data_IF_284064170508
#
_entry.id   IF_284064170508
#
_cell.length_a   1.000
_cell.length_b   1.000
_cell.length_c   1.000
_cell.angle_alpha   90.00
_cell.angle_beta   90.00
_cell.angle_gamma   90.00
#
_symmetry.space_group_name_H-M   'P 1'
#
loop_
_entity.id
_entity.type
_entity.pdbx_description
1 polymer ?
#
# COMPACT_ATOMS: atom_id res chain seq x y z
N UNK A 1 7.63 -28.62 12.86
CA UNK A 1 6.35 -28.99 13.78
C UNK A 1 7.01 -27.98 14.80
N UNK A 2 7.07 -26.54 14.94
CA UNK A 2 7.71 -26.16 16.22
C UNK A 2 6.39 -24.49 15.46
N UNK A 3 5.27 -25.03 15.42
CA UNK A 3 5.06 -23.09 14.54
C UNK A 3 3.96 -22.85 15.31
N UNK A 4 3.43 -23.65 16.49
CA UNK A 4 2.12 -23.08 16.93
C UNK A 4 2.11 -22.89 18.79
N UNK A 5 3.94 -23.35 19.21
CA UNK A 5 3.70 -23.62 20.74
C UNK A 5 4.09 -22.39 21.18
N UNK A 6 4.75 -21.24 20.22
CA UNK A 6 5.02 -19.73 20.95
C UNK A 6 4.25 -19.03 20.94
N UNK A 7 3.18 -18.62 20.20
CA UNK A 7 1.64 -18.18 20.04
C UNK A 7 0.57 -17.56 21.39
N UNK A 8 1.11 -18.66 22.30
CA UNK A 8 0.35 -18.67 23.71
C UNK A 8 1.29 -18.53 24.90
N UNK A 9 0.92 -17.37 25.39
CA UNK A 9 1.46 -16.93 26.55
C UNK A 9 0.89 -17.94 27.78
N UNK A 10 2.01 -18.56 28.31
CA UNK A 10 1.29 -19.64 29.15
C UNK A 10 0.91 -18.71 30.29
N UNK A 11 -1.07 -19.45 30.40
CA UNK A 11 -1.94 -18.44 31.03
C UNK A 11 -3.06 -18.13 30.49
N UNK A 12 -3.33 -18.38 28.85
CA UNK A 12 -4.76 -17.90 28.43
C UNK A 12 -5.49 -19.00 28.72
N UNK A 13 -6.59 -18.73 28.83
CA UNK A 13 -8.09 -20.11 28.45
C UNK A 13 -7.80 -20.83 27.14
N UNK A 14 -7.50 -22.01 27.15
CA UNK A 14 -7.34 -22.78 25.59
C UNK A 14 -8.88 -22.39 24.65
N UNK A 15 -9.76 -22.33 25.07
CA UNK A 15 -11.35 -21.68 23.98
C UNK A 15 -10.93 -20.49 23.73
N UNK A 16 -9.85 -19.52 24.06
CA UNK A 16 -9.43 -18.03 23.11
C UNK A 16 -8.39 -18.18 22.58
N UNK A 17 -7.92 -18.89 22.77
CA UNK A 17 -6.51 -19.00 21.96
C UNK A 17 -6.15 -19.45 20.76
N UNK A 18 -7.37 -20.46 20.07
CA UNK A 18 -7.65 -20.87 18.67
C UNK A 18 -7.96 -19.13 18.16
N UNK A 19 -8.81 -18.75 18.87
CA UNK A 19 -9.57 -17.05 18.39
C UNK A 19 -8.35 -16.36 18.25
N UNK A 20 -7.90 -16.03 18.45
CA UNK A 20 -7.22 -15.20 19.33
C UNK A 20 -5.87 -15.60 17.88
N UNK A 21 -5.21 -16.52 17.69
CA UNK A 21 -4.85 -17.12 16.50
C UNK A 21 -5.49 -16.82 14.73
N UNK A 22 -6.69 -17.34 15.07
CA UNK A 22 -7.28 -17.12 13.55
C UNK A 22 -7.37 -15.19 13.81
N UNK A 23 -7.55 -14.04 14.68
CA UNK A 23 -7.55 -12.62 14.50
C UNK A 23 -5.95 -12.35 14.00
N UNK A 24 -5.19 -13.13 14.62
CA UNK A 24 -3.75 -12.44 14.25
C UNK A 24 -3.30 -12.88 12.56
N UNK A 25 -3.69 -14.31 12.07
CA UNK A 25 -3.80 -14.35 11.10
C UNK A 25 -4.24 -13.69 9.94
N UNK A 26 -5.14 -13.84 10.33
CA UNK A 26 -6.41 -12.32 9.44
C UNK A 26 -5.92 -11.29 9.55
N UNK A 27 -5.62 -10.75 10.38
CA UNK A 27 -4.57 -9.42 10.74
C UNK A 27 -3.17 -9.16 9.83
N UNK A 28 -2.32 -10.49 10.01
CA UNK A 28 -1.35 -10.43 9.15
C UNK A 28 -1.59 -10.69 8.04
N UNK A 29 -2.64 -11.04 7.01
CA UNK A 29 -3.25 -10.83 5.60
C UNK A 29 -3.52 -9.18 5.20
N UNK A 30 -4.41 -9.10 6.30
CA UNK A 30 -5.07 -7.54 5.75
C UNK A 30 -3.54 -6.41 5.99
N UNK A 31 -2.82 -6.61 7.09
CA UNK A 31 -1.86 -5.59 6.72
C UNK A 31 -1.37 -5.24 4.96
N UNK A 32 -0.44 -6.18 4.80
CA UNK A 32 -0.02 -6.09 3.34
C UNK A 32 -1.06 -5.90 2.35
N UNK A 33 -2.22 -6.39 3.06
CA UNK A 33 -3.44 -6.34 1.63
C UNK A 33 -3.81 -4.63 1.70
N UNK A 34 -3.71 -4.07 2.71
CA UNK A 34 -4.23 -2.43 2.81
C UNK A 34 -3.06 -1.50 2.05
N UNK A 35 -1.72 -2.27 1.94
CA UNK A 35 -0.68 -1.45 1.29
C UNK A 35 -0.77 -1.41 -0.08
N UNK A 36 -1.46 -2.81 -0.44
CA UNK A 36 -1.57 -2.95 -1.99
C UNK A 36 -2.49 -2.04 -2.64
N UNK A 37 -3.89 -2.07 -1.80
CA UNK A 37 -5.21 -1.52 -2.24
C UNK A 37 -4.58 0.17 -1.77
N UNK A 38 -3.77 0.69 -1.04
CA UNK A 38 -3.57 1.90 -1.14
C UNK A 38 -2.63 2.66 -2.36
N UNK A 39 -1.64 1.41 -2.87
CA UNK A 39 -1.30 1.99 -4.07
C UNK A 39 -1.96 2.07 -5.00
N UNK A 40 -2.84 1.20 -5.26
CA UNK A 40 -3.57 1.05 -6.50
C UNK A 40 -4.95 2.16 -6.61
N UNK A 41 -5.48 2.97 -5.64
CA UNK A 41 -5.87 3.68 -5.29
C UNK A 41 -4.88 4.91 -5.59
N UNK A 42 -4.25 5.17 -4.75
CA UNK A 42 -2.98 6.50 -5.33
C UNK A 42 -2.81 6.39 -6.90
N UNK A 43 -2.24 5.63 -7.37
CA UNK A 43 -1.90 5.25 -8.93
C UNK A 43 -3.21 5.53 -9.62
N UNK A 44 -4.14 4.84 -9.51
CA UNK A 44 -5.44 5.47 -10.15
C UNK A 44 -6.40 6.89 -10.17
N UNK A 45 -5.90 7.25 -8.57
CA UNK A 45 -6.22 8.59 -8.43
C UNK A 45 -5.67 9.65 -9.34
N UNK A 46 -4.35 9.74 -9.12
CA UNK A 46 -3.50 10.87 -10.03
C UNK A 46 -3.39 10.65 -11.47
N UNK A 47 -3.60 8.92 -11.97
CA UNK A 47 -3.81 8.93 -13.42
C UNK A 47 -4.83 9.35 -13.95
N UNK A 48 -6.42 9.27 -13.18
CA UNK A 48 -7.75 9.50 -13.59
C UNK A 48 -7.11 11.26 -13.21
N UNK A 49 -7.21 12.16 -12.58
CA UNK A 49 -6.47 13.48 -12.45
C UNK A 49 -5.84 14.18 -13.67
N UNK A 50 -4.57 13.32 -14.17
CA UNK A 50 -3.82 13.41 -15.49
C UNK A 50 -4.73 13.51 -16.32
N UNK A 51 -5.51 12.43 -16.84
CA UNK A 51 -6.25 12.11 -18.10
C UNK A 51 -7.40 13.35 -17.93
N UNK A 52 -7.99 14.04 -16.64
CA UNK A 52 -9.11 14.63 -17.10
C UNK A 52 -8.67 16.21 -17.06
N UNK A 53 -7.38 16.82 -16.47
CA UNK A 53 -6.19 17.72 -16.78
C UNK A 53 -5.98 18.05 -18.49
N UNK A 54 -5.15 16.93 -18.81
CA UNK A 54 -5.71 16.58 -20.24
C UNK A 54 -6.37 17.14 -20.88
N UNK A 55 -7.70 16.32 -21.04
CA UNK A 55 -8.54 16.71 -21.54
C UNK A 55 -8.88 18.44 -21.97
N UNK A 56 -8.61 19.00 -20.53
CA UNK A 56 -8.64 20.33 -21.07
C UNK A 56 -8.18 21.05 -21.16
N UNK A 57 -7.19 20.33 -21.37
CA UNK A 57 -5.85 20.89 -22.11
C UNK A 57 -5.81 21.44 -23.37
N UNK A 58 -6.31 21.27 -24.40
CA UNK A 58 -6.70 21.80 -25.43
C UNK A 58 -7.20 23.13 -25.80
N UNK A 59 -8.21 23.51 -24.57
CA UNK A 59 -8.96 24.47 -24.76
C UNK A 59 -8.32 25.70 -23.80
N UNK A 60 -7.46 25.59 -23.38
CA UNK A 60 -6.17 26.29 -22.76
C UNK A 60 -5.37 26.87 -23.35
N UNK A 61 -5.24 28.24 -23.19
CA UNK A 61 -4.52 29.59 -23.77
C UNK A 61 -2.85 29.06 -23.37
N UNK A 62 -1.96 29.05 -24.74
CA UNK A 62 -0.63 28.48 -24.54
C UNK A 62 0.30 28.61 -23.85
N UNK A 63 -0.11 29.69 -22.67
CA UNK A 63 0.98 30.21 -21.46
C UNK A 63 0.25 29.41 -20.30
N UNK A 64 -0.86 29.02 -20.50
CA UNK A 64 -1.07 27.71 -19.15
C UNK A 64 -1.22 26.48 -19.75
N UNK A 65 -1.12 26.24 -20.73
CA UNK A 65 -0.93 24.94 -21.35
C UNK A 65 0.72 24.51 -20.63
N UNK A 66 1.44 25.63 -21.35
CA UNK A 66 2.83 25.17 -20.32
C UNK A 66 3.35 25.08 -19.07
N UNK A 67 2.33 25.41 -18.05
CA UNK A 67 2.48 25.36 -17.29
C UNK A 67 1.62 24.11 -16.28
N UNK A 68 0.19 23.50 -16.78
CA UNK A 68 0.08 22.54 -16.89
C UNK A 68 0.80 20.90 -17.39
N UNK A 69 1.56 21.39 -18.50
CA UNK A 69 2.83 20.23 -18.54
C UNK A 69 3.72 20.20 -17.45
N UNK A 70 3.95 21.24 -17.12
CA UNK A 70 5.24 21.51 -15.93
C UNK A 70 4.04 20.75 -14.88
N UNK A 71 3.43 20.53 -14.08
CA UNK A 71 2.58 20.43 -13.11
C UNK A 71 2.15 18.77 -13.17
N UNK A 72 1.82 18.29 -14.62
CA UNK A 72 1.62 16.98 -14.64
C UNK A 72 2.88 15.82 -14.54
N UNK A 73 4.31 16.80 -15.07
CA UNK A 73 5.54 16.09 -14.82
C UNK A 73 6.14 16.06 -13.62
N UNK A 74 5.83 17.05 -12.77
CA UNK A 74 5.81 17.07 -11.28
C UNK A 74 5.31 15.92 -10.57
N UNK A 75 3.45 16.21 -11.06
CA UNK A 75 2.79 14.68 -10.33
C UNK A 75 2.86 13.52 -10.25
N UNK A 76 3.38 13.29 -12.02
CA UNK A 76 3.87 11.94 -12.06
C UNK A 76 5.67 11.73 -11.36
N UNK A 77 6.39 12.57 -11.22
CA UNK A 77 7.52 11.94 -10.46
C UNK A 77 7.19 11.79 -8.87
N UNK A 78 6.32 12.50 -8.78
CA UNK A 78 5.65 12.26 -7.65
C UNK A 78 4.90 10.98 -7.14
N UNK A 79 4.16 10.48 -8.12
CA UNK A 79 3.57 9.33 -7.72
C UNK A 79 4.63 7.67 -7.77
N UNK A 80 5.79 7.95 -8.53
CA UNK A 80 6.69 6.88 -9.00
C UNK A 80 7.63 7.40 -7.73
N UNK A 81 7.86 8.26 -7.09
CA UNK A 81 8.55 8.54 -6.10
C UNK A 81 7.83 7.54 -5.04
N UNK A 82 6.38 8.02 -4.63
CA UNK A 82 5.63 7.22 -3.83
C UNK A 82 5.48 5.87 -4.12
N UNK A 83 5.35 5.38 -5.48
CA UNK A 83 5.44 3.60 -5.44
C UNK A 83 6.50 2.98 -5.14
N UNK A 84 8.10 3.76 -5.17
CA UNK A 84 9.26 3.20 -4.95
C UNK A 84 9.18 2.89 -3.27
N UNK A 85 8.53 4.29 -2.73
CA UNK A 85 8.60 4.01 -1.05
C UNK A 85 7.57 2.98 -0.45
N UNK A 86 6.38 2.57 -1.32
CA UNK A 86 5.35 1.79 -1.29
C UNK A 86 5.85 -0.18 -0.74
N UNK A 87 6.54 0.32 -2.45
CA UNK A 87 6.62 -1.27 -2.87
C UNK A 87 7.88 -1.54 -1.88
N UNK A 88 8.96 -0.79 -1.35
CA UNK A 88 10.17 -0.73 -0.18
C UNK A 88 9.51 -1.72 1.21
N UNK A 89 8.31 -0.42 1.65
CA UNK A 89 7.55 -0.77 3.01
C UNK A 89 7.13 -1.95 2.81
N UNK A 90 6.20 -2.54 1.60
CA UNK A 90 5.52 -4.05 1.57
C UNK A 90 6.71 -4.97 1.42
N UNK A 91 7.63 -5.21 1.02
CA UNK A 91 9.09 -5.62 0.95
C UNK A 91 9.60 -6.02 2.39
N UNK A 92 9.58 -5.17 2.91
CA UNK A 92 10.12 -4.97 4.54
C UNK A 92 8.99 -5.92 5.08
N UNK A 93 8.13 -5.36 5.43
CA UNK A 93 6.96 -5.94 5.87
C UNK A 93 6.54 -7.47 5.63
N UNK A 94 6.83 -8.13 4.73
CA UNK A 94 6.86 -9.12 4.02
C UNK A 94 7.69 -9.77 4.41
N UNK A 95 9.04 -9.33 4.30
CA UNK A 95 9.96 -10.32 5.04
C UNK A 95 10.70 -10.76 6.44
N UNK A 96 9.77 -9.42 7.07
CA UNK A 96 9.98 -9.49 9.02
C UNK A 96 8.82 -10.71 9.11
N UNK A 97 7.64 -10.07 8.80
CA UNK A 97 6.40 -11.42 9.07
C UNK A 97 7.42 -12.90 8.33
N UNK A 98 7.53 -13.17 7.26
CA UNK A 98 8.36 -14.04 7.13
C UNK A 98 9.29 -14.90 8.10
N UNK A 99 10.19 -13.65 8.64
CA UNK A 99 11.63 -14.16 9.35
C UNK A 99 11.06 -14.72 10.87
N UNK A 100 9.48 -14.08 11.30
CA UNK A 100 8.79 -14.36 12.31
C UNK A 100 8.30 -15.98 12.71
N UNK A 101 7.84 -16.41 11.39
CA UNK A 101 7.00 -17.46 10.82
C UNK A 101 7.94 -18.55 10.77
N UNK A 102 9.45 -18.66 10.88
CA UNK A 102 10.23 -19.26 10.28
C UNK A 102 11.66 -19.63 11.69
#
# INVERSE_FOLDING_TARGET
QHMFAHLVPQGTPAVLMPFMVCIETISNVIRPGTLAVRLAANMIAGHLLLTLLGNTGPSLTYSILSLLIIAQIALLVLESAVAIIQSYVFAVLSTLYSSEVN
#
